data_IF_071355569074
#
_entry.id   IF_071355569074
#
_cell.length_a   1.000
_cell.length_b   1.000
_cell.length_c   1.000
_cell.angle_alpha   90.00
_cell.angle_beta   90.00
_cell.angle_gamma   90.00
#
_symmetry.space_group_name_H-M   'P 1'
#
loop_
_entity.id
_entity.type
_entity.pdbx_description
1 polymer ?
#
# COMPACT_ATOMS: atom_id res chain seq x y z
N UNK A 1 2.67 23.67 -8.14
CA UNK A 1 4.23 24.22 -8.98
C UNK A 1 3.07 25.19 -10.02
N UNK A 2 3.23 26.74 -10.00
CA UNK A 2 2.05 26.84 -10.98
C UNK A 2 3.58 27.26 -12.07
N UNK A 3 2.74 27.12 -13.64
CA UNK A 3 3.82 27.82 -14.61
C UNK A 3 5.07 26.65 -15.61
N UNK A 4 4.42 25.36 -14.56
CA UNK A 4 5.71 24.50 -15.41
C UNK A 4 4.97 23.32 -15.68
N UNK A 5 5.01 22.65 -16.85
CA UNK A 5 4.11 21.34 -17.27
C UNK A 5 4.95 19.91 -15.94
N UNK A 6 3.74 19.80 -15.57
CA UNK A 6 4.02 17.87 -14.22
C UNK A 6 3.18 17.38 -14.83
N UNK A 7 3.78 16.14 -14.42
CA UNK A 7 2.79 14.55 -14.85
C UNK A 7 1.78 14.75 -13.90
N UNK A 8 0.28 14.35 -14.58
CA UNK A 8 -0.56 13.67 -13.69
C UNK A 8 0.37 12.31 -12.50
N UNK A 9 -0.74 12.71 -11.51
CA UNK A 9 -0.30 11.18 -10.79
C UNK A 9 -0.18 9.64 -11.29
N UNK A 10 -0.94 9.57 -12.19
CA UNK A 10 -1.11 8.14 -12.45
C UNK A 10 0.41 7.96 -13.67
N UNK A 11 0.58 8.95 -14.53
CA UNK A 11 1.93 9.34 -14.75
C UNK A 11 3.28 8.92 -14.00
N UNK A 12 3.49 9.56 -13.13
CA UNK A 12 4.04 9.89 -12.57
C UNK A 12 4.28 8.66 -11.25
N UNK A 13 3.25 7.79 -11.40
CA UNK A 13 4.03 6.83 -10.73
C UNK A 13 3.98 5.06 -11.72
N UNK A 14 3.77 5.41 -12.79
CA UNK A 14 4.17 4.61 -14.16
C UNK A 14 5.68 5.03 -14.02
N UNK A 15 5.75 6.11 -14.11
CA UNK A 15 7.18 6.53 -14.53
C UNK A 15 8.49 6.19 -13.38
N UNK A 16 8.42 6.59 -12.35
CA UNK A 16 8.92 5.49 -10.95
C UNK A 16 9.07 4.47 -10.68
N UNK A 17 8.18 3.50 -11.27
CA UNK A 17 7.67 2.13 -11.47
C UNK A 17 8.94 1.52 -12.30
N UNK A 18 9.11 2.19 -13.23
CA UNK A 18 10.50 1.98 -14.26
C UNK A 18 11.78 2.07 -13.70
N UNK A 19 12.14 2.66 -12.55
CA UNK A 19 13.45 3.09 -12.22
C UNK A 19 13.46 2.06 -10.46
N UNK A 20 12.39 2.01 -9.80
CA UNK A 20 12.63 1.55 -8.66
C UNK A 20 12.20 -0.32 -8.29
N UNK A 21 12.52 -0.71 -7.32
CA UNK A 21 12.44 -1.55 -7.44
C UNK A 21 10.57 -1.99 -7.29
N UNK A 22 10.72 -3.53 -7.56
CA UNK A 22 8.19 -3.21 -7.04
C UNK A 22 8.56 -3.15 -5.95
N UNK A 23 9.07 -3.31 -4.42
CA UNK A 23 8.72 -3.11 -3.54
C UNK A 23 8.19 -1.55 -3.14
N UNK A 24 9.85 -0.96 -3.57
CA UNK A 24 10.07 0.66 -3.14
C UNK A 24 8.73 1.15 -4.48
N UNK A 25 8.31 0.83 -5.17
CA UNK A 25 7.20 1.30 -6.40
C UNK A 25 5.65 1.39 -5.53
N UNK A 26 5.49 -0.25 -5.01
CA UNK A 26 4.18 -0.12 -3.86
C UNK A 26 4.45 0.78 -3.31
N UNK A 27 5.49 0.69 -1.93
CA UNK A 27 5.82 1.96 -1.10
C UNK A 27 5.08 3.20 -1.63
N UNK A 28 5.58 3.77 -3.12
CA UNK A 28 5.07 5.15 -3.14
C UNK A 28 3.67 4.98 -3.56
N UNK A 29 3.29 4.33 -4.73
CA UNK A 29 1.85 3.69 -4.61
C UNK A 29 0.99 3.90 -3.60
N UNK A 30 1.08 3.16 -2.72
CA UNK A 30 0.26 3.01 -1.35
C UNK A 30 0.51 4.20 -0.63
N UNK A 31 1.52 4.86 -0.44
CA UNK A 31 1.87 6.84 0.07
C UNK A 31 0.79 7.49 -0.95
N UNK A 32 0.63 7.39 -2.38
CA UNK A 32 0.03 8.11 -3.14
C UNK A 32 -1.61 7.59 -2.93
N UNK A 33 -1.93 6.48 -2.86
CA UNK A 33 -3.56 6.37 -2.48
C UNK A 33 -3.66 6.35 -0.98
N UNK A 34 -3.11 6.51 -0.37
CA UNK A 34 -3.32 6.76 1.38
C UNK A 34 -3.44 8.44 1.59
N UNK A 35 -2.64 9.33 0.77
CA UNK A 35 -3.14 10.33 0.75
C UNK A 35 -3.98 11.05 -0.36
N UNK A 36 -5.07 9.89 -1.05
CA UNK A 36 -5.88 10.35 -1.60
C UNK A 36 -6.13 10.94 -2.94
N UNK A 37 -4.19 10.89 -3.45
CA UNK A 37 -4.26 11.46 -4.76
C UNK A 37 -4.47 10.68 -6.02
N UNK A 38 -4.46 9.45 -5.54
CA UNK A 38 -4.54 8.38 -6.81
C UNK A 38 -6.16 6.80 -6.19
N UNK A 39 -6.70 6.53 -6.47
CA UNK A 39 -7.63 5.78 -5.98
C UNK A 39 -7.42 4.55 -7.16
N UNK A 40 -7.95 3.27 -6.44
CA UNK A 40 -8.16 2.03 -7.23
C UNK A 40 -8.40 2.17 -9.21
N UNK A 41 -9.88 2.93 -9.18
CA UNK A 41 -10.25 2.84 -10.58
C UNK A 41 -9.69 4.35 -11.21
N UNK A 42 -8.49 5.10 -10.59
CA UNK A 42 -7.30 5.91 -11.21
C UNK A 42 -6.31 4.84 -11.48
N UNK A 43 -5.52 3.99 -10.88
CA UNK A 43 -4.64 3.19 -10.67
C UNK A 43 -5.05 2.12 -12.15
N UNK A 44 -6.08 1.58 -11.69
CA UNK A 44 -6.52 1.20 -13.24
C UNK A 44 -7.07 1.61 -14.78
N UNK A 45 -7.11 2.64 -14.55
CA UNK A 45 -7.11 3.58 -15.79
C UNK A 45 -5.97 3.98 -15.94
N UNK A 46 -5.08 4.55 -15.64
CA UNK A 46 -3.67 4.94 -15.65
C UNK A 46 -3.18 3.43 -16.52
N UNK A 47 -3.65 2.05 -15.92
CA UNK A 47 -2.37 1.10 -16.54
C UNK A 47 -3.20 0.84 -17.70
N UNK A 48 -4.68 1.01 -18.34
CA UNK A 48 -5.94 1.47 -19.27
C UNK A 48 -4.74 2.01 -20.44
N UNK A 49 -4.48 3.25 -19.87
CA UNK A 49 -4.04 4.40 -20.91
C UNK A 49 -2.95 4.03 -21.44
N UNK A 50 -1.95 3.75 -20.79
CA UNK A 50 -0.54 3.81 -20.98
C UNK A 50 -0.07 2.77 -21.24
N UNK A 51 -1.17 1.78 -21.75
CA UNK A 51 -0.70 0.32 -22.36
C UNK A 51 0.27 0.25 -22.93
N UNK A 52 0.58 1.00 -24.12
CA UNK A 52 1.55 0.86 -25.07
C UNK A 52 2.88 1.00 -24.83
N UNK A 53 3.54 1.84 -23.44
CA UNK A 53 4.17 2.47 -22.85
C UNK A 53 5.39 1.58 -22.19
N UNK A 54 6.56 1.83 -22.55
CA UNK A 54 7.65 1.05 -21.63
C UNK A 54 7.32 1.08 -20.09
N UNK A 55 7.57 0.24 -19.25
CA UNK A 55 7.35 -0.01 -17.77
C UNK A 55 5.84 -0.45 -17.65
N UNK A 56 4.84 -0.87 -18.57
CA UNK A 56 3.52 -1.22 -17.92
C UNK A 56 3.74 -1.89 -17.72
N UNK A 57 3.77 -2.95 -17.90
CA UNK A 57 3.84 -4.70 -17.34
C UNK A 57 3.88 -4.38 -15.77
N UNK A 58 5.44 -4.02 -15.09
CA UNK A 58 6.22 -3.37 -14.14
C UNK A 58 4.70 -2.82 -13.28
N UNK A 59 4.25 -1.46 -14.20
CA UNK A 59 2.86 -0.89 -13.37
C UNK A 59 1.89 -1.38 -13.28
N UNK A 60 1.64 -2.72 -13.75
CA UNK A 60 0.35 -3.61 -13.41
C UNK A 60 0.66 -4.27 -12.62
N UNK A 61 1.61 -4.74 -12.42
CA UNK A 61 2.14 -5.61 -11.42
C UNK A 61 2.10 -4.51 -9.54
N UNK A 62 2.56 -3.80 -9.91
CA UNK A 62 2.49 -2.54 -8.41
C UNK A 62 1.26 -2.43 -8.34
N UNK A 63 0.29 -1.92 -9.13
CA UNK A 63 -1.61 -2.38 -9.15
C UNK A 63 -2.06 -3.50 -8.30
N UNK A 64 -1.62 -4.31 -8.56
CA UNK A 64 -1.51 -5.67 -7.92
C UNK A 64 -1.37 -5.80 -6.59
N UNK A 65 -0.25 -5.27 -6.27
CA UNK A 65 0.17 -5.15 -4.92
C UNK A 65 -0.74 -3.76 -4.10
N UNK A 66 -1.07 -2.65 -4.52
CA UNK A 66 -1.54 -1.62 -3.83
C UNK A 66 -2.21 -2.32 -2.96
N UNK A 67 -2.32 -0.86 -1.77
CA UNK A 67 -2.76 -1.26 -0.10
C UNK A 67 -2.96 0.26 0.01
N UNK A 68 -4.21 1.19 -0.10
CA UNK A 68 -4.42 1.69 0.49
C UNK A 68 -4.52 2.10 1.86
N UNK A 69 -4.89 0.96 2.44
CA UNK A 69 -5.04 1.46 4.06
C UNK A 69 -3.30 1.02 4.49
N UNK A 70 -2.32 1.17 3.99
CA UNK A 70 -0.80 1.23 4.59
C UNK A 70 -0.72 2.84 5.21
N UNK A 71 -0.53 2.71 6.07
CA UNK A 71 -0.31 4.47 6.87
C UNK A 71 0.97 4.43 7.07
N UNK A 72 1.93 3.27 6.48
CA UNK A 72 3.01 4.28 6.73
C UNK A 72 4.32 3.29 5.50
N UNK A 73 5.24 3.75 5.00
CA UNK A 73 6.30 2.92 4.22
C UNK A 73 6.79 1.95 4.62
N UNK A 74 7.06 1.76 6.55
CA UNK A 74 7.61 0.31 6.73
C UNK A 74 6.86 -0.65 6.64
N UNK A 75 5.05 -0.57 6.79
CA UNK A 75 3.99 -1.05 7.36
C UNK A 75 4.02 -2.17 5.80
N UNK A 76 4.08 -0.90 4.23
CA UNK A 76 4.26 -1.31 3.04
C UNK A 76 5.32 -2.54 2.68
N UNK A 77 6.43 -2.28 3.44
CA UNK A 77 7.32 -3.03 3.17
C UNK A 77 7.55 -4.70 3.77
N UNK A 78 6.91 -3.99 5.03
CA UNK A 78 6.50 -5.56 5.56
C UNK A 78 5.58 -6.12 5.07
N UNK A 79 4.22 -5.58 4.63
CA UNK A 79 3.13 -6.69 3.57
C UNK A 79 4.09 -7.21 2.46
N UNK A 80 4.51 -6.33 1.50
CA UNK A 80 5.35 -7.36 0.78
C UNK A 80 6.61 -8.32 0.84
N UNK A 81 7.19 -7.73 1.27
CA UNK A 81 7.84 -8.83 2.72
C UNK A 81 7.02 -10.11 2.60
N UNK A 82 6.07 -10.56 3.14
CA UNK A 82 5.23 -11.38 3.65
C UNK A 82 4.34 -11.88 2.15
N UNK A 83 3.96 -11.21 1.32
CA UNK A 83 3.43 -11.70 0.01
C UNK A 83 4.50 -12.46 -0.50
N UNK A 84 5.58 -11.69 -0.72
CA UNK A 84 7.00 -11.94 -2.02
C UNK A 84 7.16 -13.38 -1.80
N UNK A 85 7.46 -13.38 -0.43
CA UNK A 85 7.41 -14.89 0.54
C UNK A 85 6.85 -15.85 0.59
N UNK A 86 5.47 -15.55 -0.40
CA UNK A 86 4.44 -16.63 -0.82
C UNK A 86 3.26 -16.87 0.67
N UNK A 87 3.66 -15.83 1.58
CA UNK A 87 2.68 -16.00 2.30
C UNK A 87 0.55 -15.29 1.98
N UNK A 88 -0.30 -15.74 2.36
CA UNK A 88 -1.48 -15.17 1.79
C UNK A 88 -1.18 -13.65 1.82
N UNK A 89 -2.15 -13.05 1.19
CA UNK A 89 -2.03 -11.24 1.47
C UNK A 89 -2.44 -11.09 2.72
N UNK A 90 -2.19 -10.64 3.84
CA UNK A 90 -2.35 -10.01 5.68
C UNK A 90 -3.59 -8.93 4.52
N UNK A 91 -4.59 -8.85 5.79
CA UNK A 91 -5.90 -7.46 5.77
C UNK A 91 -4.66 -6.20 6.29
N UNK A 92 -4.78 -5.14 5.90
CA UNK A 92 -4.11 -3.83 6.56
C UNK A 92 -5.04 -3.34 7.28
N UNK A 93 -4.66 -2.74 8.35
CA UNK A 93 -5.40 -1.85 9.15
C UNK A 93 -6.88 -2.34 9.54
N UNK A 94 -7.36 -3.38 9.46
CA UNK A 94 -8.86 -3.99 9.80
C UNK A 94 -8.90 -3.94 11.45
N UNK A 95 -10.01 -3.33 11.81
CA UNK A 95 -10.41 -3.89 13.37
C UNK A 95 -10.82 -5.19 13.86
N UNK A 96 -10.45 -5.23 14.93
CA UNK A 96 -11.07 -6.73 15.43
C UNK A 96 -11.94 -6.29 16.47
N UNK A 97 -12.91 -7.06 16.55
CA UNK A 97 -14.45 -6.71 17.15
C UNK A 97 -14.09 -7.74 18.12
N UNK A 98 -14.55 -7.14 19.81
CA UNK A 98 -15.13 -8.43 20.28
C UNK A 98 -16.77 -8.85 20.02
N UNK A 99 -17.13 -9.96 21.21
CA UNK A 99 -18.74 -10.27 20.90
C UNK A 99 -19.57 -9.11 21.05
N UNK A 100 -19.48 -8.41 21.77
CA UNK A 100 -19.93 -6.73 21.62
C UNK A 100 -20.16 -6.00 20.40
N UNK A 101 -19.23 -6.21 19.51
CA UNK A 101 -18.64 -5.17 18.43
C UNK A 101 -18.03 -4.06 18.77
N UNK A 102 -17.06 -4.24 19.91
CA UNK A 102 -16.20 -2.82 19.98
C UNK A 102 -15.22 -3.44 19.58
N UNK A 103 -14.45 -2.52 19.04
CA UNK A 103 -13.01 -3.04 18.65
C UNK A 103 -11.90 -2.77 20.04
N UNK A 104 -11.73 -3.78 19.50
CA UNK A 104 -10.37 -4.48 20.64
C UNK A 104 -8.83 -3.90 19.96
N UNK A 105 -8.74 -3.78 18.83
CA UNK A 105 -7.18 -3.57 18.12
C UNK A 105 -7.43 -3.49 16.92
N UNK A 106 -6.70 -2.31 16.27
CA UNK A 106 -6.08 -2.55 15.10
C UNK A 106 -4.67 -2.74 14.37
N UNK A 107 -4.00 -3.84 14.12
CA UNK A 107 -3.01 -4.24 14.20
C UNK A 107 -2.88 -3.88 12.24
N UNK A 108 -1.19 -3.58 12.44
CA UNK A 108 -0.84 -2.81 10.90
C UNK A 108 -1.78 -4.14 9.79
N UNK A 109 -1.38 -5.22 9.93
CA UNK A 109 -1.80 -6.26 9.07
C UNK A 109 -2.05 -7.67 9.99
N UNK A 110 -3.36 -8.21 9.40
CA UNK A 110 -3.82 -9.29 10.04
C UNK A 110 -3.97 -10.14 9.04
N UNK A 111 -4.06 -11.35 9.76
CA UNK A 111 -4.60 -12.75 9.50
C UNK A 111 -5.84 -13.40 9.97
N UNK A 112 -6.93 -12.79 9.50
CA UNK A 112 -8.68 -13.16 10.22
C UNK A 112 -8.51 -14.89 10.60
N UNK A 113 -8.30 -15.99 9.57
CA UNK A 113 -8.66 -16.98 9.57
C UNK A 113 -7.62 -17.76 10.88
N UNK A 114 -6.27 -16.96 11.56
CA UNK A 114 -4.88 -17.77 12.07
C UNK A 114 -5.25 -16.45 13.18
N UNK A 115 -5.85 -15.55 13.21
CA UNK A 115 -5.93 -14.66 14.70
C UNK A 115 -4.57 -13.98 15.31
N UNK A 116 -3.94 -13.66 13.54
CA UNK A 116 -2.69 -13.74 13.73
C UNK A 116 -2.46 -11.84 13.68
N UNK A 117 -2.17 -10.95 14.40
CA UNK A 117 -1.82 -9.60 13.86
C UNK A 117 0.03 -9.31 14.17
N UNK A 118 0.14 -8.45 13.09
CA UNK A 118 1.58 -8.31 12.96
C UNK A 118 1.45 -6.47 12.74
N UNK A 119 2.41 -6.48 13.71
CA UNK A 119 3.15 -4.72 13.82
C UNK A 119 4.30 -5.13 13.03
N UNK A 120 4.54 -3.43 12.94
CA UNK A 120 5.96 -2.91 12.38
C UNK A 120 6.21 -1.83 13.61
N UNK A 121 6.98 -2.27 14.72
CA UNK A 121 7.05 -1.58 15.58
C UNK A 121 8.97 -0.71 15.49
N UNK A 122 8.39 0.62 14.76
CA UNK A 122 8.90 1.89 13.91
C UNK A 122 9.83 2.20 15.43
N UNK A 123 11.12 3.16 15.61
CA UNK A 123 11.07 3.47 16.81
C UNK A 123 11.18 4.51 17.22
N UNK A 124 9.84 5.04 16.64
CA UNK A 124 9.12 6.67 17.07
C UNK A 124 7.93 6.23 17.96
N UNK A 125 7.54 4.77 17.89
CA UNK A 125 6.05 4.09 18.45
C UNK A 125 6.13 3.85 19.37
N UNK A 126 6.96 3.98 20.38
CA UNK A 126 6.42 4.40 21.50
C UNK A 126 5.73 5.00 22.36
N UNK A 127 4.31 4.71 21.82
CA UNK A 127 3.09 5.34 22.58
C UNK A 127 1.91 4.76 22.17
N UNK A 128 1.39 3.45 22.14
CA UNK A 128 0.30 3.54 21.78
C UNK A 128 0.12 1.83 22.48
N UNK A 129 -0.04 1.53 23.53
CA UNK A 129 -0.13 -0.13 24.53
C UNK A 129 -0.68 0.64 25.71
N UNK A 130 -1.77 1.37 25.74
CA UNK A 130 -2.34 1.60 27.21
C UNK A 130 -3.90 2.30 26.74
N UNK A 131 -4.65 1.50 26.83
CA UNK A 131 -5.83 1.41 27.79
C UNK A 131 -7.03 0.12 27.34
#
# INVERSE_FOLDING_TARGET
>A
MRGYRATCIGRTLKDVCRRLSLTESVVIADMAAHAGLIDAAGLAAAAMHYRRLAGIARFREVVGHVEPEAESRMETRLRMLLVLNGLPRPQAQVPILDDAGVVIGRPDLYYPDRRLGIEYDGSTHRDSLTA
#
